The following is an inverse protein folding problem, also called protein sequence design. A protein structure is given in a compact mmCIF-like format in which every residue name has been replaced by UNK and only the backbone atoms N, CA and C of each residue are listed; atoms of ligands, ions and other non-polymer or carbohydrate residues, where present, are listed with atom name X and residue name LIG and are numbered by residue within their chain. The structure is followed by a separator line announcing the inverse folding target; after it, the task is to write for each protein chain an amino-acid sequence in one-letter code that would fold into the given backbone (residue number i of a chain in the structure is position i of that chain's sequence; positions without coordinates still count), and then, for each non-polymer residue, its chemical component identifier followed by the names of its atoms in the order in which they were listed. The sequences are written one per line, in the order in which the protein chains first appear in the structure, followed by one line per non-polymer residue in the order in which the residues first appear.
data_IF_895659197890
#
_entry.id   IF_895659197890
#
_cell.length_a   1.000
_cell.length_b   1.000
_cell.length_c   1.000
_cell.angle_alpha   90.00
_cell.angle_beta   90.00
_cell.angle_gamma   90.00
#
_symmetry.space_group_name_H-M   'P 1'
#
loop_
_entity.id
_entity.type
_entity.pdbx_description
1 polymer ?
#
# COMPACT_ATOMS: atom_id res chain seq x y z
N UNK A 1 -16.39 6.36 -0.49
CA UNK A 1 -14.72 6.86 -0.88
C UNK A 1 -14.57 5.90 -2.04
N UNK A 2 -13.37 6.17 -2.50
CA UNK A 2 -12.55 5.57 -3.99
C UNK A 2 -12.12 4.52 -2.48
N UNK A 3 -12.14 3.56 -3.71
CA UNK A 3 -11.33 2.40 -2.82
C UNK A 3 -10.33 2.14 -2.81
N UNK A 4 -10.33 2.38 -0.91
CA UNK A 4 -8.47 2.72 -0.53
C UNK A 4 -7.59 2.61 -1.17
N UNK A 5 -7.32 1.20 -1.75
CA UNK A 5 -5.84 1.11 -2.47
C UNK A 5 -6.04 1.68 -3.81
N UNK A 6 -7.03 2.29 -4.38
CA UNK A 6 -7.24 3.35 -5.61
C UNK A 6 -5.83 4.07 -5.07
N UNK A 7 -5.98 5.01 -4.25
CA UNK A 7 -5.32 6.24 -3.84
C UNK A 7 -3.76 5.78 -4.05
N UNK A 8 -3.15 4.96 -3.42
CA UNK A 8 -1.67 5.17 -4.29
C UNK A 8 -1.29 5.51 -5.67
N UNK A 9 -2.34 5.38 -6.62
CA UNK A 9 -2.30 6.50 -7.82
C UNK A 9 -1.99 7.59 -7.90
N UNK A 10 -2.64 8.89 -6.85
CA UNK A 10 -2.30 10.13 -6.66
C UNK A 10 -0.78 10.11 -7.00
N UNK A 11 -0.07 9.42 -6.16
CA UNK A 11 1.50 9.77 -5.65
C UNK A 11 2.48 9.02 -6.52
N UNK A 12 1.23 8.47 -7.56
CA UNK A 12 2.40 7.97 -9.20
C UNK A 12 3.60 9.07 -9.87
N UNK A 13 3.12 10.20 -9.76
CA UNK A 13 3.46 11.22 -10.00
C UNK A 13 4.88 11.60 -9.65
N UNK A 14 4.76 11.27 -8.42
CA UNK A 14 6.08 11.81 -7.67
C UNK A 14 6.82 10.57 -7.38
N UNK A 15 6.73 9.59 -7.95
CA UNK A 15 7.97 7.93 -7.99
C UNK A 15 8.88 8.36 -8.52
N UNK A 16 9.01 9.62 -8.70
CA UNK A 16 10.65 10.05 -9.56
C UNK A 16 11.12 11.10 -8.61
N UNK A 17 10.23 11.91 -7.74
CA UNK A 17 10.85 12.93 -7.02
C UNK A 17 12.21 12.61 -5.78
N UNK A 18 12.85 11.34 -5.94
CA UNK A 18 13.48 11.31 -4.93
C UNK A 18 13.21 10.76 -3.09
N UNK A 19 11.79 10.99 -3.09
CA UNK A 19 11.19 11.21 -1.63
C UNK A 19 10.82 9.12 -2.10
N UNK A 20 11.11 8.50 -0.61
CA UNK A 20 10.84 7.07 -0.71
C UNK A 20 9.23 6.69 -1.21
N UNK A 21 9.28 6.35 -2.21
CA UNK A 21 7.33 5.60 -2.91
C UNK A 21 7.16 4.97 -1.76
N UNK A 22 7.51 3.79 -1.01
CA UNK A 22 6.67 3.52 -0.27
C UNK A 22 6.21 4.30 1.15
N UNK A 23 6.89 5.82 1.52
CA UNK A 23 6.17 6.17 2.09
C UNK A 23 4.61 7.42 1.64
N UNK A 24 5.43 7.44 0.41
CA UNK A 24 3.91 8.31 -0.46
C UNK A 24 3.04 7.21 -0.39
N UNK A 25 3.24 5.82 -0.87
CA UNK A 25 1.85 4.81 -0.59
C UNK A 25 1.62 4.53 0.76
N UNK A 26 2.33 4.44 1.87
CA UNK A 26 1.70 4.12 3.58
C UNK A 26 0.93 5.77 3.24
N UNK A 27 1.37 6.65 3.49
CA UNK A 27 0.60 8.26 3.46
C UNK A 27 -0.96 8.07 2.42
N UNK A 28 -0.88 7.54 1.74
CA UNK A 28 -1.99 7.85 0.54
C UNK A 28 -2.69 6.77 0.70
N UNK A 29 -2.63 5.96 2.28
CA UNK A 29 -3.28 5.18 3.11
C UNK A 29 -3.33 5.46 4.46
N UNK A 30 -2.73 5.96 5.11
CA UNK A 30 -3.25 5.73 6.35
C UNK A 30 -4.41 6.87 6.67
N UNK A 31 -4.65 7.74 6.39
CA UNK A 31 -6.02 8.82 6.53
C UNK A 31 -7.34 7.53 6.36
N UNK A 32 -7.49 6.37 6.08
CA UNK A 32 -8.81 5.41 5.43
C UNK A 32 -8.31 4.20 7.08
N UNK A 33 -7.18 4.40 7.38
CA UNK A 33 -6.56 2.94 8.32
C UNK A 33 -8.06 2.78 9.23
N UNK A 34 -8.40 3.80 9.73
CA UNK A 34 -9.80 3.15 10.63
C UNK A 34 -10.83 2.46 10.00
N UNK A 35 -11.00 2.44 8.82
CA UNK A 35 -12.07 1.59 8.32
C UNK A 35 -11.81 0.33 8.60
N UNK A 36 -10.60 -0.21 8.58
CA UNK A 36 -10.05 -1.43 8.84
C UNK A 36 -10.01 -1.80 9.71
N UNK A 37 -9.67 -0.96 11.10
CA UNK A 37 -9.65 -1.29 12.69
C UNK A 37 -11.13 -1.84 13.42
N UNK A 38 -11.01 -2.81 13.97
CA UNK A 38 -12.71 -3.20 14.54
C UNK A 38 -12.73 -2.38 15.49
N UNK A 39 -14.51 -2.16 15.31
CA UNK A 39 -14.86 -1.01 15.73
C UNK A 39 -14.85 -1.08 17.39
N UNK A 40 -14.69 -0.21 18.14
CA UNK A 40 -14.43 -0.07 19.72
C UNK A 40 -12.88 0.46 19.96
N UNK A 41 -12.27 0.54 19.30
CA UNK A 41 -11.03 0.71 19.30
C UNK A 41 -10.52 2.14 18.96
N UNK A 42 -11.39 2.41 18.02
CA UNK A 42 -10.93 4.16 17.62
C UNK A 42 -12.43 4.76 17.32
N UNK A 43 -13.21 4.20 17.89
CA UNK A 43 -14.76 4.81 17.96
C UNK A 43 -15.82 3.73 17.14
N UNK A 44 -16.60 4.10 16.39
CA UNK A 44 -17.18 3.39 15.11
C UNK A 44 -16.25 3.96 13.72
N UNK A 45 -16.80 3.19 13.01
CA UNK A 45 -15.71 3.15 11.68
C UNK A 45 -15.80 4.62 11.22
N UNK A 46 -17.18 5.14 10.70
CA UNK A 46 -17.15 6.38 10.48
C UNK A 46 -16.87 7.98 11.35
N UNK A 47 -16.72 7.80 12.35
CA UNK A 47 -16.41 8.47 13.51
C UNK A 47 -14.98 8.56 13.75
N UNK A 48 -14.04 7.54 13.71
CA UNK A 48 -12.39 7.54 13.33
C UNK A 48 -12.57 7.79 11.70
N UNK A 49 -12.89 8.07 10.54
CA UNK A 49 -12.66 8.13 9.37
C UNK A 49 -13.10 9.74 9.67
N UNK A 50 -14.09 10.24 10.03
CA UNK A 50 -14.34 11.34 10.13
C UNK A 50 -13.20 12.46 10.58
N UNK A 51 -12.77 12.39 11.77
CA UNK A 51 -11.76 12.42 13.02
C UNK A 51 -10.69 12.69 12.13
N UNK A 52 -9.73 11.20 10.93
CA UNK A 52 -8.39 11.36 10.25
C UNK A 52 -8.84 12.15 8.87
N UNK A 53 -9.84 12.54 8.38
CA UNK A 53 -9.87 13.57 7.53
C UNK A 53 -9.99 14.93 7.80
N UNK A 54 -9.30 15.36 9.60
CA UNK A 54 -9.21 16.87 9.88
C UNK A 54 -7.62 16.87 9.84
N UNK A 55 -7.40 18.53 10.24
CA UNK A 55 -6.06 19.07 10.01
C UNK A 55 -5.40 18.14 10.77
N UNK A 56 -6.19 17.88 12.45
CA UNK A 56 -5.60 17.84 13.78
C UNK A 56 -5.27 16.15 13.34
N UNK A 57 -6.31 15.33 12.75
CA UNK A 57 -6.36 13.72 12.72
C UNK A 57 -5.17 13.45 11.50
N UNK A 58 -4.79 14.87 11.06
CA UNK A 58 -3.73 14.57 9.92
C UNK A 58 -2.11 14.49 10.62
N UNK A 59 -2.18 15.49 11.74
CA UNK A 59 -1.21 15.15 12.26
C UNK A 59 -0.63 14.64 13.58
N UNK A 60 -1.92 14.06 14.00
CA UNK A 60 -1.81 13.07 15.20
C UNK A 60 -2.29 12.03 15.37
N UNK A 61 -2.45 11.31 13.97
CA UNK A 61 -2.66 9.96 13.27
C UNK A 61 -2.34 9.55 12.24
N UNK A 62 -2.84 10.32 11.06
CA UNK A 62 -2.32 9.73 9.65
C UNK A 62 -0.63 9.74 9.35
N UNK A 63 -0.26 10.83 9.59
CA UNK A 63 1.34 10.83 9.66
C UNK A 63 2.23 10.03 10.58
N UNK A 64 1.68 9.68 11.91
CA UNK A 64 2.39 8.83 12.61
C UNK A 64 2.14 7.28 12.04
N UNK A 65 1.00 7.17 11.77
CA UNK A 65 0.32 6.11 11.69
C UNK A 65 0.68 5.68 9.83
N UNK A 66 1.10 6.42 8.96
CA UNK A 66 1.99 6.47 7.68
C UNK A 66 3.36 6.15 7.87
N UNK A 67 4.26 6.54 8.80
CA UNK A 67 5.47 6.31 9.49
C UNK A 67 5.82 4.87 9.59
N UNK A 68 4.23 4.32 10.72
CA UNK A 68 4.47 3.10 10.98
C UNK A 68 4.24 1.95 9.85
N UNK A 69 3.30 2.41 8.93
CA UNK A 69 2.98 1.58 7.88
C UNK A 69 4.47 1.35 7.26
N UNK A 70 5.42 2.82 7.01
CA UNK A 70 6.58 2.17 6.20
C UNK A 70 7.78 1.75 7.17
N UNK A 71 7.57 1.87 8.35
CA UNK A 71 8.73 0.56 9.70
C UNK A 71 7.98 -0.69 9.42
N UNK A 72 6.44 -1.65 9.20
CA UNK A 72 5.98 -2.45 8.92
C UNK A 72 6.12 -3.19 7.84
N UNK A 73 6.51 -2.03 6.84
CA UNK A 73 6.39 -2.78 5.56
C UNK A 73 7.97 -3.28 5.26
N UNK A 74 8.94 -1.92 5.49
CA UNK A 74 10.52 -2.39 5.42
C UNK A 74 10.90 -3.34 6.35
N UNK A 75 10.14 -3.63 8.09
CA UNK A 75 11.08 -4.54 8.28
C UNK A 75 10.12 -6.09 8.71
N UNK A 76 9.00 -6.13 8.57
CA UNK A 76 7.84 -6.89 9.02
C UNK A 76 7.46 -7.32 7.23
N UNK A 77 6.50 -6.72 6.74
CA UNK A 77 6.12 -7.06 5.54
C UNK A 77 6.67 -7.61 4.01
N UNK A 78 7.78 -6.83 3.84
CA UNK A 78 8.63 -6.68 2.30
C UNK A 78 9.13 -8.09 2.12
N UNK A 79 10.00 -8.70 2.85
CA UNK A 79 10.38 -9.99 2.51
C UNK A 79 9.10 -11.54 2.48
N UNK A 80 8.21 -11.81 3.19
CA UNK A 80 7.54 -12.74 3.11
C UNK A 80 6.49 -12.42 2.22
N UNK A 81 6.09 -11.30 1.73
CA UNK A 81 5.09 -10.95 0.75
C UNK A 81 5.98 -11.37 -0.42
N UNK A 82 7.63 -11.06 -1.00
CA UNK A 82 8.54 -11.49 -1.99
C UNK A 82 8.57 -12.95 -1.86
N UNK A 83 8.96 -13.65 -0.44
CA UNK A 83 8.84 -15.01 -0.48
C UNK A 83 7.51 -15.98 -1.35
N UNK A 84 6.08 -15.35 -0.80
CA UNK A 84 5.11 -15.72 -1.26
C UNK A 84 4.68 -15.79 -2.86
N UNK A 85 5.48 -14.49 -3.26
CA UNK A 85 5.16 -14.06 -4.97
C UNK A 85 5.42 -15.63 -5.67
N UNK A 86 4.71 -15.49 -6.45
CA UNK A 86 4.73 -16.28 -7.65
C UNK A 86 5.92 -16.04 -8.37
N UNK A 87 6.50 -17.37 -8.76
CA UNK A 87 8.15 -17.38 -9.38
C UNK A 87 8.12 -16.30 -10.56
N UNK A 88 7.19 -16.06 -11.04
CA UNK A 88 8.01 -14.77 -12.01
C UNK A 88 7.49 -13.53 -12.33
N UNK A 89 7.25 -13.24 -11.09
CA UNK A 89 7.29 -12.24 -10.02
C UNK A 89 8.50 -12.17 -9.45
N UNK A 90 8.62 -13.41 -8.01
CA UNK A 90 9.35 -12.99 -6.98
C UNK A 90 10.74 -12.68 -7.93
N UNK A 91 11.07 -13.36 -9.19
CA UNK A 91 12.15 -13.45 -9.89
C UNK A 91 12.68 -12.32 -10.71
N UNK A 92 11.44 -11.31 -10.54
CA UNK A 92 12.23 -10.09 -10.79
C UNK A 92 11.77 -9.23 -9.66
N UNK A 93 11.74 -9.30 -8.45
CA UNK A 93 11.73 -8.72 -7.24
C UNK A 93 12.93 -8.91 -6.87
N UNK A 94 13.92 -7.73 -6.43
CA UNK A 94 15.17 -7.62 -5.68
C UNK A 94 14.80 -7.88 -4.63
N UNK A 95 15.94 -8.65 -3.34
CA UNK A 95 15.69 -8.26 -2.13
C UNK A 95 16.01 -6.73 -1.55
N UNK A 96 14.70 -6.30 -0.88
CA UNK A 96 14.48 -5.66 -0.83
C UNK A 96 15.46 -4.59 0.33
N UNK A 97 16.42 -3.85 -0.03
CA UNK A 97 17.52 -3.13 1.20
C UNK A 97 16.40 -2.43 1.85
N UNK A 98 17.00 -2.36 2.96
CA UNK A 98 16.38 -1.08 4.33
C UNK A 98 16.20 0.23 3.39
N UNK A 99 15.55 1.41 3.68
CA UNK A 99 15.53 2.12 3.43
C UNK A 99 17.06 2.86 3.87
N UNK A 100 18.08 3.95 3.48
CA UNK A 100 19.15 4.48 3.66
C UNK A 100 19.05 5.61 4.68
N UNK A 101 19.92 5.24 5.88
CA UNK A 101 19.27 6.33 7.30
C UNK A 101 19.15 7.84 6.23
N UNK A 102 19.84 8.46 5.41
CA UNK A 102 19.39 9.30 4.67
C UNK A 102 18.33 9.71 3.92
N UNK A 103 17.73 8.58 3.90
CA UNK A 103 16.15 8.82 3.22
C UNK A 103 15.15 8.72 4.62
N UNK A 104 15.42 8.09 5.59
CA UNK A 104 14.58 8.03 6.43
C UNK A 104 14.02 10.27 6.98
N UNK A 105 14.56 10.85 6.65
CA UNK A 105 14.65 12.07 6.93
C UNK A 105 13.38 12.41 6.10
N UNK A 106 13.30 12.03 5.09
CA UNK A 106 12.33 12.78 3.65
C UNK A 106 11.20 11.75 3.92
N UNK A 107 11.03 10.73 4.98
CA UNK A 107 9.95 9.86 5.16
C UNK A 107 8.70 10.73 5.61
N UNK A 108 8.66 11.56 6.67
CA UNK A 108 7.58 12.33 7.11
C UNK A 108 7.26 13.61 6.02
N UNK A 109 7.84 13.59 5.34
CA UNK A 109 7.57 14.40 4.09
C UNK A 109 6.68 14.16 2.82
N UNK A 110 7.29 12.98 2.96
CA UNK A 110 6.51 11.77 1.80
C UNK A 110 5.46 11.56 1.67
N UNK A 111 5.10 11.42 3.55
CA UNK A 111 3.65 10.60 3.90
C UNK A 111 2.44 11.71 3.97
N UNK A 112 3.59 12.63 4.44
CA UNK A 112 2.18 14.33 4.46
C UNK A 112 2.46 14.94 3.33
N UNK A 113 2.82 14.87 2.35
CA UNK A 113 2.38 15.21 1.13
C UNK A 113 1.56 14.02 0.46
N UNK A 114 1.74 13.12 0.75
CA UNK A 114 0.59 12.10 0.03
C UNK A 114 -0.61 12.08 0.87
N UNK A 115 -0.82 12.41 1.96
CA UNK A 115 -2.23 12.45 2.81
C UNK A 115 -2.77 13.74 2.45
N UNK A 116 -2.15 14.62 2.20
CA UNK A 116 -2.63 16.36 1.59
C UNK A 116 -3.27 15.18 0.51
N UNK A 117 -2.92 15.07 -0.67
CA UNK A 117 -3.13 14.39 -1.67
C UNK A 117 -4.18 13.72 -1.54
N UNK A 118 -4.31 12.98 -0.44
CA UNK A 118 -5.85 11.95 0.03
C UNK A 118 -6.82 13.11 0.08
N UNK A 119 -6.40 13.60 1.18
CA UNK A 119 -7.93 14.53 1.37
C UNK A 119 -7.99 15.44 0.26
N UNK A 120 -7.04 15.87 -0.13
CA UNK A 120 -7.64 16.22 -1.07
C UNK A 120 -8.55 16.37 -2.48
N UNK A 121 -8.12 14.73 -2.26
CA UNK A 121 -9.08 13.98 -3.57
C UNK A 121 -10.57 13.93 -2.82
N UNK A 122 -10.57 13.49 -1.64
CA UNK A 122 -11.74 13.14 -1.19
C UNK A 122 -13.02 14.45 -1.13
N UNK A 123 -12.10 15.52 -1.04
CA UNK A 123 -13.09 17.13 -1.12
C UNK A 123 -14.08 16.62 -2.55
N UNK A 124 -13.58 15.79 -3.59
CA UNK A 124 -14.18 15.97 -4.45
C UNK A 124 -15.39 14.60 -4.82
N UNK A 125 -14.74 13.71 -3.92
CA UNK A 125 -15.82 12.26 -3.74
C UNK A 125 -16.34 11.75 -2.73
N UNK A 126 -16.48 13.16 -1.68
CA UNK A 126 -17.33 13.25 -1.14
C UNK A 126 -18.10 14.07 -0.20
N UNK A 127 -19.53 13.72 0.22
CA UNK A 127 -20.58 14.60 0.21
C UNK A 127 -20.76 14.04 2.18
N UNK A 128 -21.02 15.32 3.08
CA UNK A 128 -20.42 16.70 2.44
C UNK A 128 -19.07 17.31 2.58
N UNK A 129 -18.53 17.91 1.40
CA UNK A 129 -17.30 18.65 1.82
C UNK A 129 -17.04 19.89 1.32
N UNK A 130 -16.34 20.42 1.71
CA UNK A 130 -16.07 21.83 1.27
C UNK A 130 -16.55 22.09 -0.22
N UNK A 131 -16.01 21.08 -1.02
CA UNK A 131 -15.75 21.11 -2.68
C UNK A 131 -17.33 21.22 -3.01
N UNK A 132 -18.19 20.11 -3.17
CA UNK A 132 -19.14 19.60 -3.41
C UNK A 132 -20.63 20.56 -2.65
N UNK A 133 -20.29 21.32 -1.61
CA UNK A 133 -21.04 22.31 -1.04
C UNK A 133 -20.79 23.69 -1.78
N UNK A 134 -19.64 23.65 -2.65
CA UNK A 134 -19.42 25.05 -3.74
C UNK A 134 -19.36 24.31 -4.99
N UNK A 135 -19.56 23.50 -5.55
CA UNK A 135 -19.08 22.94 -7.38
C UNK A 135 -20.71 22.42 -6.63
N UNK A 136 -21.94 22.79 -7.79
CA UNK A 136 -23.19 22.40 -8.19
C UNK A 136 -23.15 21.17 -8.63
N UNK A 137 -22.37 20.82 -9.48
CA UNK A 137 -22.08 19.87 -10.52
C UNK A 137 -22.21 18.36 -9.89
N UNK A 138 -21.18 18.72 -8.76
CA UNK A 138 -21.08 17.38 -7.84
C UNK A 138 -21.55 16.91 -7.26
N UNK A 139 -23.06 17.64 -6.79
CA UNK A 139 -24.18 17.23 -6.11
C UNK A 139 -25.46 16.87 -7.15
N UNK A 140 -25.34 16.74 -8.11
CA UNK A 140 -26.01 16.62 -9.67
C UNK A 140 -26.26 15.03 -9.09
N UNK A 141 -27.12 14.60 -9.29
CA UNK A 141 -27.82 13.16 -9.75
C UNK A 141 -28.17 12.82 -11.11
N UNK A 142 -27.30 11.38 -11.42
CA UNK A 142 -27.02 11.55 -12.55
C UNK A 142 -27.59 9.61 -12.42
N UNK A 143 -28.24 9.09 -13.46
CA UNK A 143 -28.82 7.69 -13.26
C UNK A 143 -29.35 7.58 -11.38
N UNK A 144 -29.69 8.33 -10.57
CA UNK A 144 -29.63 7.90 -9.83
C UNK A 144 -28.68 8.22 -7.87
N UNK A 145 -27.44 8.46 -8.93
CA UNK A 145 -26.20 8.68 -7.91
C UNK A 145 -25.61 10.36 -7.83
N UNK A 146 -25.14 10.95 -7.19
CA UNK A 146 -24.80 12.19 -7.30
C UNK A 146 -23.23 11.64 -8.31
N UNK A 147 -23.02 13.17 -8.98
CA UNK A 147 -21.49 13.32 -9.85
C UNK A 147 -20.01 12.73 -8.93
N UNK A 148 -20.27 13.43 -7.99
CA UNK A 148 -19.15 13.10 -6.83
C UNK A 148 -18.95 10.89 -6.51
N UNK A 149 -19.81 10.64 -6.81
CA UNK A 149 -20.17 9.40 -6.52
C UNK A 149 -19.92 8.26 -7.40
N UNK A 150 -19.85 9.19 -8.72
CA UNK A 150 -19.46 8.43 -10.01
C UNK A 150 -18.03 8.56 -10.16
N UNK A 151 -17.50 9.79 -9.42
CA UNK A 151 -16.21 10.05 -9.90
C UNK A 151 -15.07 9.52 -9.01
N UNK A 152 -15.82 9.04 -7.50
CA UNK A 152 -15.56 7.96 -6.95
C UNK A 152 -15.03 6.45 -7.40
N UNK A 153 -16.23 6.18 -8.08
CA UNK A 153 -16.15 4.78 -8.93
C UNK A 153 -14.71 4.47 -9.95
N UNK A 154 -15.20 5.71 -10.59
CA UNK A 154 -14.03 5.81 -11.85
C UNK A 154 -12.83 6.32 -11.68
N UNK A 155 -12.23 6.96 -10.25
CA UNK A 155 -11.22 7.27 -10.06
C UNK A 155 -10.46 5.54 -9.07
N UNK A 156 -11.45 4.96 -8.88
CA UNK A 156 -11.28 3.55 -7.86
C UNK A 156 -10.85 2.22 -9.38
N UNK A 157 -11.88 2.32 -10.35
CA UNK A 157 -11.22 1.77 -11.55
C UNK A 157 -9.93 1.98 -12.40
N UNK A 158 -9.78 3.60 -12.58
CA UNK A 158 -8.72 4.07 -13.43
C UNK A 158 -7.26 4.13 -11.95
N UNK A 159 -7.37 4.48 -10.99
CA UNK A 159 -6.49 4.33 -10.56
C UNK A 159 -6.04 2.75 -9.59
N UNK A 160 -6.43 2.05 -10.04
CA UNK A 160 -6.23 0.39 -9.97
C UNK A 160 -5.78 0.02 -11.13
N UNK A 161 -5.95 0.48 -12.44
CA UNK A 161 -5.34 -0.12 -13.51
C UNK A 161 -3.91 1.11 -14.38
N UNK A 162 -4.12 1.95 -13.38
CA UNK A 162 -2.94 2.98 -13.34
C UNK A 162 -1.81 2.44 -12.56
N UNK A 163 -2.06 2.25 -11.35
CA UNK A 163 -1.17 0.83 -10.36
C UNK A 163 -0.53 0.13 -10.94
N UNK A 164 -1.52 -1.09 -12.04
CA UNK A 164 -1.37 -2.05 -12.40
C UNK A 164 -0.90 -2.14 -13.47
N UNK A 165 -1.02 -0.76 -14.53
CA UNK A 165 0.17 -0.95 -15.57
C UNK A 165 1.51 -0.14 -15.08
N UNK A 166 1.72 0.82 -14.00
CA UNK A 166 3.02 1.05 -14.11
C UNK A 166 3.52 0.02 -13.09
N UNK A 167 3.34 -0.76 -12.48
CA UNK A 167 3.65 -2.02 -11.83
C UNK A 167 4.51 -3.11 -12.89
N UNK A 168 3.52 -3.01 -13.91
CA UNK A 168 3.32 -4.32 -14.78
C UNK A 168 4.80 -3.69 -16.22
N UNK A 169 4.96 -2.24 -16.30
CA UNK A 169 6.12 -1.84 -17.01
C UNK A 169 7.19 -1.69 -15.89
N UNK A 170 7.03 -1.43 -15.10
CA UNK A 170 8.67 -1.55 -14.47
C UNK A 170 8.93 -3.04 -14.35
N UNK A 171 8.12 -3.64 -14.00
CA UNK A 171 8.69 -5.17 -13.72
C UNK A 171 8.98 -6.04 -14.98
N UNK A 172 8.49 -5.96 -16.11
CA UNK A 172 8.74 -6.42 -17.54
C UNK A 172 10.37 -6.13 -17.85
N UNK A 173 10.68 -5.07 -17.94
CA UNK A 173 11.88 -4.74 -18.16
C UNK A 173 12.54 -5.29 -17.10
N UNK A 174 12.75 -5.70 -15.94
CA UNK A 174 13.65 -5.98 -15.09
C UNK A 174 14.50 -7.54 -15.50
N UNK A 175 15.73 -7.65 -14.92
CA UNK A 175 16.31 -8.67 -15.16
C UNK A 175 15.56 -9.97 -14.58
N UNK A 176 15.08 -11.52 -14.77
CA UNK A 176 14.89 -12.12 -14.01
C UNK A 176 16.12 -12.97 -13.47
N UNK A 177 16.22 -12.80 -11.94
CA UNK A 177 16.78 -13.49 -11.33
C UNK A 177 16.12 -14.43 -10.64
N UNK A 178 16.85 -16.29 -10.80
CA UNK A 178 16.11 -17.24 -9.90
C UNK A 178 16.30 -17.27 -8.66
N UNK A 179 15.26 -16.70 -7.98
CA UNK A 179 15.17 -16.86 -6.76
C UNK A 179 14.50 -17.70 -5.56
N UNK A 180 15.51 -18.65 -4.81
CA UNK A 180 14.72 -19.81 -4.10
C UNK A 180 13.82 -19.44 -3.09
N UNK A 181 13.05 -19.50 -2.87
CA UNK A 181 11.80 -19.54 -1.50
C UNK A 181 12.72 -19.70 -0.38
N UNK A 182 12.58 -18.44 0.72
CA UNK A 182 13.25 -18.65 1.74
C UNK A 182 12.30 -19.85 2.54
N UNK A 183 11.12 -19.80 2.46
CA UNK A 183 10.21 -20.86 3.26
C UNK A 183 9.09 -21.35 2.42
N UNK A 184 9.12 -22.79 1.80
CA UNK A 184 8.47 -22.86 0.81
C UNK A 184 7.16 -23.95 1.35
N UNK A 185 7.67 -23.84 2.80
CA UNK A 185 6.32 -24.26 3.31
C UNK A 185 5.45 -23.36 3.76
N UNK A 186 5.61 -22.27 4.48
CA UNK A 186 4.62 -20.93 4.86
C UNK A 186 4.22 -19.77 3.70
N UNK A 187 4.98 -20.04 2.54
CA UNK A 187 5.02 -18.87 1.29
C UNK A 187 3.58 -18.81 0.69
N UNK A 188 2.90 -20.06 0.33
CA UNK A 188 1.78 -20.49 0.04
C UNK A 188 0.27 -19.86 0.81
N UNK A 189 0.97 -19.69 2.24
CA UNK A 189 -0.45 -19.67 2.95
C UNK A 189 -0.65 -17.99 3.74
N UNK A 190 0.78 -17.38 3.16
CA UNK A 190 0.77 -16.34 3.25
C UNK A 190 -0.35 -14.78 2.22
N UNK A 191 -0.38 -15.98 1.17
CA UNK A 191 -1.33 -15.19 0.71
C UNK A 191 -2.51 -15.62 0.65
N UNK A 192 -2.85 -17.43 0.40
CA UNK A 192 -4.07 -18.06 0.21
C UNK A 192 -4.81 -17.75 1.62
N UNK A 193 -4.39 -17.64 2.63
CA UNK A 193 -5.01 -18.12 4.12
C UNK A 193 -5.59 -16.20 4.14
N UNK A 194 -5.05 -15.41 4.34
CA UNK A 194 -5.49 -13.95 4.35
C UNK A 194 -6.95 -13.75 3.53
N UNK A 195 -6.69 -14.51 2.11
CA UNK A 195 -7.70 -14.26 1.31
C UNK A 195 -8.81 -14.68 1.29
N UNK A 196 -8.66 -16.55 2.07
CA UNK A 196 -9.85 -17.04 2.54
C UNK A 196 -10.56 -16.29 3.56
N UNK A 197 -9.81 -16.02 4.30
CA UNK A 197 -10.31 -15.36 5.70
C UNK A 197 -11.50 -14.15 5.34
N UNK A 198 -10.56 -13.08 4.19
CA UNK A 198 -11.65 -12.41 3.82
C UNK A 198 -12.39 -12.29 2.95
N UNK A 199 -12.84 -13.89 2.32
CA UNK A 199 -13.85 -13.94 1.60
C UNK A 199 -14.67 -14.56 2.32
N UNK A 200 -14.29 -15.42 3.43
CA UNK A 200 -15.32 -15.83 4.52
C UNK A 200 -16.40 -15.35 5.23
N UNK A 201 -15.39 -13.54 5.34
CA UNK A 201 -15.76 -12.94 6.50
C UNK A 201 -16.89 -11.89 5.40
N UNK A 202 -16.30 -11.95 4.26
CA UNK A 202 -17.46 -11.39 3.19
C UNK A 202 -19.07 -11.81 2.93
N UNK A 203 -18.71 -12.91 2.50
CA UNK A 203 -19.65 -14.14 2.40
C UNK A 203 -20.41 -14.04 3.77
N UNK A 204 -20.19 -14.42 5.14
CA UNK A 204 -21.04 -14.02 6.40
C UNK A 204 -21.95 -12.78 6.32
N UNK A 205 -20.88 -11.46 5.71
CA UNK A 205 -21.27 -10.40 6.33
C UNK A 205 -22.78 -10.43 5.09
N UNK A 206 -22.98 -10.87 3.80
CA UNK A 206 -23.44 -11.02 3.17
C UNK A 206 -24.75 -11.65 3.37
N UNK A 207 -24.50 -12.58 4.43
CA UNK A 207 -25.64 -13.39 5.13
C UNK A 207 -26.52 -12.90 5.65
N UNK A 208 -25.53 -12.48 6.95
CA UNK A 208 -26.01 -12.03 7.76
C UNK A 208 -26.60 -10.47 8.07
N UNK A 209 -26.06 -9.60 7.08
CA UNK A 209 -26.54 -8.51 7.01
C UNK A 209 -27.06 -7.65 5.60
N UNK A 210 -26.89 -8.28 4.63
CA UNK A 210 -27.24 -8.03 3.60
C UNK A 210 -28.84 -8.19 3.47
N UNK A 211 -29.36 -8.81 3.54
CA UNK A 211 -30.87 -8.73 4.11
C UNK A 211 -31.83 -7.45 4.69
N UNK A 212 -30.75 -6.91 5.52
CA UNK A 212 -31.17 -5.22 5.86
C UNK A 212 -30.67 -3.87 5.61
N UNK A 213 -29.65 -4.29 4.29
CA UNK A 213 -28.92 -3.18 3.93
C UNK A 213 -29.00 -3.03 1.92
N UNK A 214 -28.74 -1.77 1.85
CA UNK A 214 -29.08 -1.32 0.69
C UNK A 214 -27.19 -1.84 0.26
N UNK A 215 -27.43 -2.19 -1.81
CA UNK A 215 -26.29 -2.95 -2.15
C UNK A 215 -24.92 -1.64 -2.14
N UNK A 216 -24.93 -0.44 -2.09
CA UNK A 216 -23.90 0.45 -1.84
C UNK A 216 -22.94 -0.04 -0.21
N UNK A 217 -24.06 0.02 0.69
CA UNK A 217 -23.64 0.08 2.00
C UNK A 217 -23.29 -1.80 2.70
N UNK A 218 -23.50 -2.77 1.90
CA UNK A 218 -23.85 -4.22 1.98
C UNK A 218 -21.66 -4.48 1.34
N UNK A 219 -21.66 -3.80 0.06
CA UNK A 219 -20.59 -3.72 -0.75
C UNK A 219 -19.44 -3.00 0.33
N UNK A 220 -19.47 -1.92 0.51
CA UNK A 220 -18.89 -1.14 1.77
C UNK A 220 -18.38 -2.43 3.29
N UNK A 221 -19.05 -2.44 3.73
CA UNK A 221 -18.84 -3.48 4.87
C UNK A 221 -18.53 -4.57 4.38
N UNK A 222 -18.98 -5.58 3.17
CA UNK A 222 -17.78 -6.76 3.24
C UNK A 222 -16.47 -6.28 2.70
N UNK A 223 -16.30 -5.15 1.73
CA UNK A 223 -15.20 -4.95 1.46
C UNK A 223 -14.26 -4.70 2.98
N UNK A 224 -14.60 -3.74 3.45
CA UNK A 224 -13.85 -3.40 4.46
C UNK A 224 -13.36 -3.90 5.67
N UNK A 225 -14.30 -5.21 5.89
CA UNK A 225 -14.73 -6.28 7.55
C UNK A 225 -13.90 -7.50 6.61
N UNK A 226 -13.98 -7.57 5.29
CA UNK A 226 -12.98 -8.92 4.52
C UNK A 226 -11.51 -8.39 4.55
N UNK A 227 -11.24 -6.99 4.12
CA UNK A 227 -9.81 -6.82 4.04
C UNK A 227 -9.34 -6.19 5.61
N UNK A 228 -10.02 -5.93 6.36
CA UNK A 228 -9.49 -5.83 8.05
C UNK A 228 -9.25 -7.18 8.51
N UNK A 229 -10.04 -8.38 8.43
CA UNK A 229 -9.71 -9.35 8.56
C UNK A 229 -8.47 -10.26 7.64
N UNK A 230 -8.54 -10.33 6.29
CA UNK A 230 -7.30 -10.64 5.85
C UNK A 230 -5.80 -9.80 6.40
N UNK A 231 -5.91 -8.50 6.43
CA UNK A 231 -4.83 -8.17 6.66
C UNK A 231 -4.54 -7.92 8.19
N UNK A 232 -5.04 -8.83 9.24
CA UNK A 232 -4.77 -9.24 10.55
C UNK A 232 -4.11 -10.52 10.42
N UNK A 233 -4.78 -11.56 9.49
CA UNK A 233 -3.82 -12.69 9.22
C UNK A 233 -2.53 -13.05 8.74
N UNK A 234 -2.53 -11.91 7.26
CA UNK A 234 -1.35 -11.70 6.74
C UNK A 234 -0.17 -11.10 7.93
N UNK A 235 -0.76 -9.88 9.04
CA UNK A 235 0.18 -9.41 9.59
C UNK A 235 0.73 -10.65 10.86
N UNK A 236 -0.24 -11.57 11.21
CA UNK A 236 0.37 -12.55 11.97
C UNK A 236 1.39 -13.97 11.30
N UNK A 237 0.81 -14.11 9.78
CA UNK A 237 1.55 -15.04 9.31
C UNK A 237 2.68 -14.32 9.15
N UNK A 238 3.26 -12.98 8.70
CA UNK A 238 4.34 -12.47 8.34
C UNK A 238 5.31 -12.20 9.61
N UNK A 239 4.41 -11.95 10.66
CA UNK A 239 5.41 -12.13 11.83
C UNK A 239 5.96 -13.75 13.13
N UNK A 240 5.06 -14.68 12.16
CA UNK A 240 5.71 -15.97 12.34
C UNK A 240 6.23 -16.57 10.75
N UNK A 241 6.29 -16.06 9.89
CA UNK A 241 7.41 -15.91 9.02
C UNK A 241 8.77 -15.62 9.29
N UNK A 242 8.68 -14.32 10.10
CA UNK A 242 9.62 -13.55 10.71
C UNK A 242 10.32 -14.40 11.57
N UNK A 243 9.88 -14.81 12.64
CA UNK A 243 10.61 -15.89 13.64
C UNK A 243 10.76 -17.14 13.56
N UNK A 244 10.30 -17.70 12.17
CA UNK A 244 10.59 -18.79 11.73
C UNK A 244 11.88 -18.86 10.70
N UNK A 245 12.14 -17.82 10.12
CA UNK A 245 13.21 -17.63 9.17
C UNK A 245 14.04 -18.24 9.52
N UNK A 246 15.20 -18.93 8.25
CA UNK A 246 16.58 -19.04 8.94
C UNK A 246 17.33 -17.94 9.16
N UNK A 247 18.43 -18.00 10.19
CA UNK A 247 18.93 -17.06 10.81
C UNK A 247 20.13 -16.84 9.91
N UNK A 248 20.38 -18.15 9.04
CA UNK A 248 21.44 -18.19 7.94
C UNK A 248 20.85 -18.21 6.48
N UNK A 249 21.65 -17.14 5.97
CA UNK A 249 21.55 -16.86 4.44
C UNK A 249 21.53 -18.10 3.44
N UNK A 250 21.40 -18.27 2.91
CA UNK A 250 21.22 -18.90 1.32
C UNK A 250 22.79 -19.52 1.22
N UNK A 251 23.98 -18.99 1.79
CA UNK A 251 25.08 -18.89 1.37
C UNK A 251 25.93 -19.72 2.68
N UNK A 252 25.06 -20.42 3.77
CA UNK A 252 25.31 -20.68 4.98
C UNK A 252 26.10 -19.80 5.92
N UNK A 253 26.52 -18.26 5.79
CA UNK A 253 27.45 -17.79 6.92
C UNK A 253 26.93 -17.12 7.80
N UNK A 254 25.96 -17.93 8.44
CA UNK A 254 24.95 -17.60 9.32
C UNK A 254 25.19 -16.14 9.88
N UNK A 255 25.33 -14.84 9.02
CA UNK A 255 24.47 -13.65 9.16
C UNK A 255 23.49 -13.27 8.13
N UNK A 256 22.60 -12.87 8.75
CA UNK A 256 21.55 -12.39 8.37
C UNK A 256 22.22 -11.11 7.09
N UNK A 257 22.12 -11.66 6.11
CA UNK A 257 22.72 -10.38 5.13
C UNK A 257 22.84 -9.00 5.49
N UNK A 258 24.15 -8.84 6.31
CA UNK A 258 23.98 -7.37 6.93
C UNK A 258 23.83 -6.71 6.27
N UNK A 259 23.41 -5.51 5.96
CA UNK A 259 22.76 -4.24 5.44
C UNK A 259 23.84 -4.16 4.39
N UNK A 260 24.05 -4.42 3.10
CA UNK A 260 25.07 -4.30 2.28
C UNK A 260 24.53 -2.72 2.18
N UNK A 261 25.94 -1.66 2.34
CA UNK A 261 25.86 -0.22 2.15
C UNK A 261 25.88 -0.66 0.72
N UNK A 262 25.16 0.63 0.19
CA UNK A 262 25.31 0.67 -1.32
C UNK A 262 26.65 0.82 -1.21
N UNK A 263 27.48 0.44 -2.08
CA UNK A 263 28.67 0.76 -2.54
C UNK A 263 28.66 2.13 -3.53
N UNK A 264 29.09 2.98 -3.14
CA UNK A 264 28.98 4.17 -4.49
C UNK A 264 30.37 3.99 -5.53
N UNK A 265 31.00 2.88 -5.58
CA UNK A 265 31.49 2.77 -6.73
C UNK A 265 31.65 2.57 -7.64
N UNK A 266 29.82 2.40 -8.17
CA UNK A 266 29.50 1.98 -9.38
C UNK A 266 29.10 3.53 -10.30
N UNK A 267 29.41 4.76 -9.89
CA UNK A 267 29.30 5.79 -10.77
C UNK A 267 30.85 6.09 -11.26
N UNK A 268 32.04 5.55 -10.52
CA UNK A 268 33.22 6.46 -10.39
C UNK A 268 34.03 5.64 -11.84
N UNK A 269 33.42 4.35 -12.67
CA UNK A 269 33.87 3.72 -13.78
C UNK A 269 33.08 4.00 -15.10
N UNK A 270 32.39 5.45 -14.64
CA UNK A 270 31.67 5.70 -16.45
C UNK A 270 32.37 6.73 -16.90
N UNK A 271 33.37 7.34 -16.34
CA UNK A 271 34.31 8.62 -16.42
C UNK A 271 35.80 8.22 -17.12
N UNK A 272 36.48 6.71 -16.78
CA UNK A 272 37.24 6.59 -17.56
C UNK A 272 37.13 5.63 -18.36
N UNK A 273 36.72 6.06 -19.78
CA UNK A 273 37.25 5.64 -21.58
C UNK A 273 37.52 7.09 -22.27
N UNK A 274 38.79 7.37 -21.62
CA UNK A 274 39.29 8.24 -22.54
C UNK A 274 39.05 7.66 -24.37
N UNK A 275 39.50 8.43 -25.18
CA UNK A 275 39.98 8.07 -26.53
C UNK A 275 40.82 7.84 -26.86
N UNK A 276 41.58 7.39 -26.71
CA UNK A 276 43.08 7.03 -27.39
C UNK A 276 43.33 5.77 -28.26
N UNK A 277 43.70 5.77 -29.06
CA UNK A 277 44.28 5.66 -30.41
C UNK A 277 44.16 5.62 -32.27
N UNK A 278 43.83 6.62 -32.04
CA UNK A 278 43.89 6.42 -34.10
C UNK A 278 45.57 6.61 -34.21
N UNK A 279 45.83 5.50 -35.05
CA UNK A 279 47.12 5.72 -35.41
C UNK A 279 47.03 4.98 -36.11
#
# INVERSE_FOLDING_TARGET
MPFTLAHPALVLPLRRSGLPLTALVAGSLSPDVPLYVPGGLLGSRDEGHSWTHTWFGLAVFDLPVGILMVVAWTYLLAEPLRDAAPDALRDRLRRRRALPRSAWWSVPLAVLLANLGHLGWDQFTHEPSWTTNRVPFLVQVVAGIPMSRWLMYAFSVLGLVAIAWVMWRELRDRRVHRTPRLRPDLAPWIVRAPVIVAAALAVRTMITVGPYMGTHALLYYMLTSGIAAGAAVLLVLCVVWQLVAPVDGPDGSGRPDAIVPADDRSIDRAHERTPDQAR
#
